data_IF_479439970698
#
_entry.id   IF_479439970698
#
_cell.length_a   1.000
_cell.length_b   1.000
_cell.length_c   1.000
_cell.angle_alpha   90.00
_cell.angle_beta   90.00
_cell.angle_gamma   90.00
#
_symmetry.space_group_name_H-M   'P 1'
#
loop_
_entity.id
_entity.type
_entity.pdbx_description
1 polymer ?
#
# COMPACT_ATOMS: atom_id res chain seq x y z
N UNK A 1 19.65 -71.59 20.30
CA UNK A 1 18.69 -71.02 19.94
C UNK A 1 17.53 -70.53 20.71
N UNK A 2 16.79 -69.10 20.88
CA UNK A 2 15.90 -68.71 20.90
C UNK A 2 15.89 -67.07 21.37
N UNK A 3 16.79 -66.02 20.82
CA UNK A 3 16.27 -64.46 21.01
C UNK A 3 14.99 -63.85 21.52
N UNK A 4 14.56 -63.51 22.54
CA UNK A 4 13.93 -62.77 22.86
C UNK A 4 13.98 -61.25 22.39
N UNK A 5 13.30 -60.94 21.50
CA UNK A 5 13.32 -59.33 20.81
C UNK A 5 12.53 -58.53 21.95
N UNK A 6 12.97 -57.59 22.77
CA UNK A 6 12.29 -56.30 23.25
C UNK A 6 11.60 -55.16 22.39
N UNK A 7 10.27 -54.92 21.89
CA UNK A 7 10.47 -53.31 21.29
C UNK A 7 10.36 -52.50 22.36
N UNK A 8 11.26 -51.89 22.35
CA UNK A 8 11.52 -50.73 22.71
C UNK A 8 10.77 -49.46 21.82
N UNK A 9 10.01 -48.85 22.36
CA UNK A 9 9.35 -47.49 21.31
C UNK A 9 10.34 -46.58 22.11
N UNK A 10 11.55 -46.03 21.21
CA UNK A 10 12.02 -44.87 21.20
C UNK A 10 10.97 -43.48 20.78
N UNK A 11 10.36 -42.78 22.44
CA UNK A 11 9.68 -41.40 21.79
C UNK A 11 10.52 -40.65 21.84
N UNK A 12 10.56 -39.67 20.27
CA UNK A 12 11.62 -38.95 19.82
C UNK A 12 10.83 -37.41 20.13
N UNK A 13 10.90 -36.94 21.45
CA UNK A 13 10.62 -35.92 22.32
C UNK A 13 11.40 -34.15 20.65
N UNK A 14 10.59 -33.69 20.01
CA UNK A 14 11.33 -33.17 19.42
C UNK A 14 11.39 -31.14 20.41
N UNK A 15 12.26 -30.88 20.98
CA UNK A 15 11.55 -29.71 21.65
C UNK A 15 12.33 -29.04 20.28
N UNK A 16 11.34 -27.83 19.76
CA UNK A 16 11.26 -26.87 19.00
C UNK A 16 11.75 -26.02 20.29
N UNK A 17 12.98 -25.49 20.42
CA UNK A 17 13.66 -24.50 21.11
C UNK A 17 13.41 -23.16 19.89
N UNK A 18 12.57 -22.27 20.06
CA UNK A 18 12.33 -21.21 19.26
C UNK A 18 13.22 -20.17 20.03
N UNK A 19 14.21 -20.00 19.51
CA UNK A 19 15.29 -19.27 19.96
C UNK A 19 14.88 -17.70 19.09
N UNK A 20 14.19 -16.81 20.07
CA UNK A 20 14.04 -15.29 19.58
C UNK A 20 15.19 -14.89 19.22
N UNK A 21 15.56 -14.36 17.76
CA UNK A 21 16.44 -14.13 16.94
C UNK A 21 17.12 -12.39 18.07
N UNK A 22 17.91 -12.35 18.52
CA UNK A 22 17.97 -10.87 19.09
C UNK A 22 18.09 -9.94 18.18
N UNK A 23 17.20 -9.01 18.42
CA UNK A 23 17.26 -7.97 17.72
C UNK A 23 18.10 -7.26 17.29
N UNK A 24 18.76 -7.45 16.04
CA UNK A 24 20.14 -6.74 15.93
C UNK A 24 19.90 -5.27 15.57
N UNK A 25 20.28 -4.25 17.08
CA UNK A 25 20.95 -3.61 16.84
C UNK A 25 22.04 -3.17 16.29
N UNK A 26 22.26 -2.81 15.24
CA UNK A 26 23.18 -2.44 14.01
C UNK A 26 23.17 -1.01 13.53
N UNK A 27 24.02 0.19 13.96
CA UNK A 27 25.40 0.42 13.27
C UNK A 27 24.48 2.00 12.37
N UNK A 28 24.46 3.19 13.01
CA UNK A 28 24.51 4.16 11.88
C UNK A 28 24.99 4.14 10.72
N UNK A 29 23.32 4.66 10.17
CA UNK A 29 23.54 4.98 8.69
C UNK A 29 22.87 3.99 7.83
N UNK A 30 22.42 2.36 7.98
CA UNK A 30 21.51 2.00 6.96
C UNK A 30 20.02 1.83 6.95
N UNK A 31 19.18 1.60 6.05
CA UNK A 31 18.22 1.94 6.08
C UNK A 31 17.72 0.50 6.16
N UNK A 32 17.00 0.35 7.47
CA UNK A 32 16.84 -1.46 7.86
C UNK A 32 15.44 -1.59 7.67
N UNK A 33 14.76 -2.93 7.40
CA UNK A 33 13.36 -2.79 7.24
C UNK A 33 13.57 -4.63 8.13
N UNK A 34 12.80 -4.33 8.97
CA UNK A 34 12.59 -6.04 9.56
C UNK A 34 10.97 -6.09 9.87
N UNK A 35 10.76 -7.11 9.19
CA UNK A 35 9.26 -7.51 9.40
C UNK A 35 9.11 -8.57 10.30
N UNK A 36 8.12 -8.29 11.21
CA UNK A 36 7.60 -9.35 12.16
C UNK A 36 6.87 -10.38 11.69
N UNK A 37 6.07 -11.09 12.52
CA UNK A 37 5.84 -12.49 12.29
C UNK A 37 4.26 -12.30 10.98
N UNK A 38 3.66 -11.47 10.94
CA UNK A 38 2.97 -11.25 9.85
C UNK A 38 2.79 -10.78 8.51
N UNK A 39 4.95 -10.32 8.60
CA UNK A 39 5.16 -9.93 7.28
C UNK A 39 5.23 -8.38 8.09
N UNK A 40 4.68 -7.73 8.62
CA UNK A 40 4.51 -6.35 8.71
C UNK A 40 5.83 -5.46 8.89
N UNK A 41 6.37 -4.57 8.08
CA UNK A 41 7.76 -3.73 7.75
C UNK A 41 7.73 -2.94 8.07
N UNK A 42 8.79 -3.03 9.86
CA UNK A 42 9.15 -2.10 10.81
C UNK A 42 10.25 -1.33 9.89
N UNK A 43 10.19 -0.22 9.70
CA UNK A 43 11.33 0.61 8.91
C UNK A 43 11.79 1.90 9.91
N UNK A 44 13.41 1.55 9.95
CA UNK A 44 14.06 2.29 10.65
C UNK A 44 15.18 3.57 9.66
N UNK A 45 15.20 4.84 9.50
CA UNK A 45 15.72 5.07 8.97
C UNK A 45 16.08 6.55 8.92
N UNK A 46 17.34 7.31 8.59
CA UNK A 46 18.05 8.63 9.15
C UNK A 46 17.42 9.77 8.78
N UNK A 47 16.33 9.76 7.77
CA UNK A 47 15.78 10.74 6.86
C UNK A 47 14.49 10.70 6.09
N UNK A 48 13.89 11.12 6.19
CA UNK A 48 12.67 11.05 5.33
C UNK A 48 12.70 10.61 3.92
N UNK A 49 13.19 10.81 3.26
CA UNK A 49 13.56 10.19 1.99
C UNK A 49 14.17 8.83 1.96
N UNK A 50 15.50 8.69 3.11
CA UNK A 50 15.59 7.39 3.39
C UNK A 50 14.45 6.15 3.58
N UNK A 51 13.66 7.23 4.58
CA UNK A 51 12.22 6.16 5.01
C UNK A 51 11.57 5.76 3.67
N UNK A 52 10.97 6.78 3.08
CA UNK A 52 10.03 6.99 1.83
C UNK A 52 11.33 6.05 1.09
N UNK A 53 12.10 6.00 0.10
CA UNK A 53 12.92 4.72 -0.50
C UNK A 53 12.51 3.32 0.18
N UNK A 54 12.37 3.49 1.45
CA UNK A 54 12.61 1.93 2.46
C UNK A 54 10.59 1.36 2.03
N UNK A 55 9.92 2.38 2.21
CA UNK A 55 8.26 2.34 1.57
C UNK A 55 8.09 2.12 1.24
N UNK A 56 8.44 2.42 -0.46
CA UNK A 56 8.67 2.54 -1.75
C UNK A 56 9.09 0.86 -2.06
N UNK A 57 10.40 0.23 -1.46
CA UNK A 57 10.83 -0.69 -1.63
C UNK A 57 9.76 -1.82 -0.97
N UNK A 58 9.64 -1.88 0.20
CA UNK A 58 8.88 -2.80 1.03
C UNK A 58 7.27 -2.95 0.33
N UNK A 59 6.44 -1.64 -0.02
CA UNK A 59 5.13 -2.16 -0.86
C UNK A 59 5.41 -2.95 -2.16
N UNK A 60 6.66 -2.46 -2.68
CA UNK A 60 6.93 -3.23 -4.19
C UNK A 60 7.07 -4.27 -3.90
N UNK A 61 7.94 -4.96 -2.82
CA UNK A 61 8.29 -6.48 -2.33
C UNK A 61 6.77 -7.07 -2.14
N UNK A 62 6.41 -6.67 -1.58
CA UNK A 62 4.51 -7.36 -1.08
C UNK A 62 3.82 -7.44 -2.23
N UNK A 63 3.35 -6.46 -2.94
CA UNK A 63 2.67 -6.41 -3.65
C UNK A 63 3.07 -4.95 -5.15
N UNK A 64 3.58 -5.44 -6.02
CA UNK A 64 4.38 -4.99 -6.66
C UNK A 64 3.30 -5.02 -8.36
N UNK A 65 2.51 -5.87 -8.62
CA UNK A 65 1.81 -6.14 -9.69
C UNK A 65 0.35 -5.08 -9.34
N UNK A 66 -0.05 -5.37 -8.32
CA UNK A 66 -1.43 -4.16 -7.77
C UNK A 66 -0.88 -2.89 -7.82
N UNK A 67 0.46 -2.32 -7.17
CA UNK A 67 1.11 -1.02 -7.06
C UNK A 67 0.88 -0.09 -8.70
N UNK A 68 1.82 -0.84 -9.62
CA UNK A 68 1.57 -0.83 -11.15
C UNK A 68 0.32 -0.76 -11.44
N UNK A 69 -0.75 -1.08 -11.55
CA UNK A 69 -1.83 -1.30 -12.02
C UNK A 69 -2.50 0.09 -11.27
N UNK A 70 -2.47 0.24 -9.81
CA UNK A 70 -3.08 1.35 -9.20
C UNK A 70 -2.72 2.71 -10.07
N UNK A 71 -1.08 3.09 -10.75
CA UNK A 71 -0.75 4.31 -11.48
C UNK A 71 -1.22 3.66 -12.73
N UNK A 72 -1.40 3.01 -13.74
CA UNK A 72 -2.76 3.02 -14.81
C UNK A 72 -4.03 3.16 -14.63
N UNK A 73 -4.64 2.53 -13.27
CA UNK A 73 -5.71 3.43 -13.21
C UNK A 73 -5.70 4.50 -12.63
N UNK A 74 -5.14 5.32 -12.00
CA UNK A 74 -4.94 6.65 -11.92
C UNK A 74 -4.88 7.86 -12.87
N UNK A 75 -3.82 7.27 -14.22
CA UNK A 75 -3.61 7.88 -15.27
C UNK A 75 -4.20 7.74 -16.26
N UNK A 76 -5.20 6.32 -16.24
CA UNK A 76 -6.49 6.18 -16.97
C UNK A 76 -5.28 5.79 -18.77
N UNK A 77 -4.44 4.52 -18.05
CA UNK A 77 -3.92 3.86 -19.12
C UNK A 77 -3.87 2.20 -18.91
N UNK A 78 -4.96 2.47 -18.61
CA UNK A 78 -5.53 0.69 -18.52
C UNK A 78 -5.61 -0.53 -19.66
N UNK A 79 -6.79 0.38 -20.43
CA UNK A 79 -6.95 -0.01 -21.83
C UNK A 79 -6.00 -0.24 -23.18
N UNK A 80 -4.36 0.28 -22.55
CA UNK A 80 -3.24 0.36 -23.48
C UNK A 80 -2.70 -0.99 -22.99
N UNK A 81 -2.58 -1.70 -21.63
CA UNK A 81 -2.31 -3.35 -21.22
C UNK A 81 -3.77 -4.45 -21.05
N UNK A 82 -4.86 -4.05 -21.01
CA UNK A 82 -5.60 -5.07 -20.51
C UNK A 82 -7.10 -5.22 -21.10
N UNK A 83 -6.81 -3.90 -22.47
CA UNK A 83 -7.83 -4.30 -23.51
C UNK A 83 -8.93 -3.20 -23.83
N UNK A 84 -9.81 -3.43 -24.61
CA UNK A 84 -10.94 -2.08 -24.96
C UNK A 84 -12.09 -1.93 -23.55
N UNK A 85 -12.11 -3.01 -22.52
CA UNK A 85 -13.26 -2.88 -21.95
C UNK A 85 -12.90 -1.66 -20.52
N UNK A 86 -11.28 -1.00 -20.43
CA UNK A 86 -10.80 -0.21 -19.39
C UNK A 86 -11.16 0.84 -20.24
N UNK A 87 -11.79 1.47 -22.02
CA UNK A 87 -12.02 2.95 -22.68
C UNK A 87 -12.26 3.61 -21.65
N UNK A 88 -13.52 3.23 -21.02
CA UNK A 88 -14.55 4.12 -20.44
C UNK A 88 -13.88 3.86 -19.30
N UNK A 89 -13.37 3.48 -18.23
CA UNK A 89 -12.45 4.09 -17.35
C UNK A 89 -11.48 5.08 -17.69
N UNK A 90 -10.40 4.24 -18.72
CA UNK A 90 -9.43 5.87 -18.88
C UNK A 90 -9.96 7.16 -19.39
N UNK A 91 -11.30 7.07 -20.03
CA UNK A 91 -11.50 8.11 -20.51
C UNK A 91 -12.06 8.80 -18.89
N UNK A 92 -12.60 8.40 -18.08
CA UNK A 92 -13.23 9.16 -17.07
C UNK A 92 -11.77 9.58 -15.40
N UNK A 93 -10.67 9.02 -16.07
CA UNK A 93 -9.98 9.50 -15.43
C UNK A 93 -9.12 10.33 -16.11
N UNK A 94 -9.03 10.80 -17.51
CA UNK A 94 -8.30 11.38 -18.32
C UNK A 94 -9.12 12.68 -17.97
N UNK A 95 -10.31 12.81 -17.93
CA UNK A 95 -11.31 13.87 -17.52
C UNK A 95 -11.01 15.07 -16.75
N UNK A 96 -10.71 13.44 -15.15
CA UNK A 96 -10.45 14.61 -14.37
C UNK A 96 -9.28 14.95 -14.01
N UNK A 97 -8.38 14.90 -15.34
CA UNK A 97 -6.82 14.94 -15.44
C UNK A 97 -5.71 14.68 -14.21
N UNK A 98 -6.13 13.78 -13.78
CA UNK A 98 -5.15 13.30 -12.49
C UNK A 98 -3.76 13.39 -12.91
N UNK A 99 -2.98 12.74 -13.92
CA UNK A 99 -1.80 12.52 -14.65
C UNK A 99 -1.33 14.02 -14.81
N UNK A 100 -1.93 14.85 -15.24
CA UNK A 100 -2.23 16.35 -16.00
C UNK A 100 -1.70 17.04 -14.75
N UNK A 101 -2.27 17.22 -14.02
CA UNK A 101 -2.65 18.36 -12.87
C UNK A 101 -1.28 17.70 -11.93
N UNK A 102 -1.12 16.53 -11.84
CA UNK A 102 0.24 16.26 -10.86
C UNK A 102 1.27 16.57 -11.52
N UNK A 103 1.47 16.28 -12.71
CA UNK A 103 2.68 16.93 -13.85
C UNK A 103 3.08 18.42 -13.59
N UNK A 104 1.97 19.32 -14.19
CA UNK A 104 1.80 20.48 -14.24
C UNK A 104 2.15 20.79 -12.85
N UNK A 105 1.55 20.50 -11.96
CA UNK A 105 1.95 21.21 -10.31
C UNK A 105 2.89 21.04 -9.25
N UNK A 106 4.04 19.96 -10.02
CA UNK A 106 4.64 19.20 -9.28
C UNK A 106 5.79 20.13 -8.61
N UNK A 107 5.90 21.33 -9.39
CA UNK A 107 6.98 22.30 -8.95
C UNK A 107 6.54 22.96 -8.00
N UNK A 108 5.45 23.08 -7.74
CA UNK A 108 4.79 23.77 -6.62
C UNK A 108 4.60 22.99 -5.26
N UNK A 109 4.56 22.09 -5.71
CA UNK A 109 5.01 20.95 -4.35
C UNK A 109 6.37 21.08 -3.24
N UNK A 110 6.19 21.15 -2.29
CA UNK A 110 7.66 21.78 -1.59
C UNK A 110 8.50 20.76 -1.60
N UNK A 111 10.19 21.40 -1.97
CA UNK A 111 11.35 20.65 -2.35
C UNK A 111 11.36 19.15 -1.45
N UNK A 112 11.13 19.62 -0.37
CA UNK A 112 11.86 18.36 0.75
C UNK A 112 10.10 17.22 0.66
N UNK A 113 9.13 17.42 0.37
CA UNK A 113 8.01 16.28 -0.07
C UNK A 113 8.22 15.59 -1.87
N UNK A 114 8.61 16.45 -2.41
CA UNK A 114 9.14 16.04 -4.19
C UNK A 114 10.38 15.24 -3.70
N UNK A 115 11.60 15.35 -3.02
CA UNK A 115 12.31 14.67 -2.50
C UNK A 115 12.07 12.76 -2.11
N UNK A 116 11.02 13.36 -1.22
CA UNK A 116 10.38 12.08 -0.32
C UNK A 116 10.06 11.10 -1.85
N UNK A 117 9.22 12.04 -3.07
CA UNK A 117 8.68 11.15 -3.71
C UNK A 117 9.41 10.53 -4.54
N UNK A 118 10.75 11.27 -5.10
CA UNK A 118 11.40 10.46 -5.89
C UNK A 118 12.02 9.44 -5.04
N UNK A 119 12.47 9.60 -3.84
CA UNK A 119 13.19 8.07 -3.09
C UNK A 119 12.18 6.78 -3.03
N UNK A 120 10.50 7.66 -2.96
CA UNK A 120 10.02 6.44 -2.94
C UNK A 120 9.74 5.15 -4.05
N UNK A 121 9.89 6.14 -5.21
CA UNK A 121 9.84 5.92 -6.80
C UNK A 121 11.12 4.78 -6.91
N UNK A 122 12.54 5.34 -6.24
CA UNK A 122 13.53 4.84 -6.54
C UNK A 122 13.70 3.72 -5.76
N UNK A 123 12.84 3.22 -4.73
CA UNK A 123 12.48 2.31 -3.85
C UNK A 123 12.21 0.83 -4.67
N UNK A 124 10.89 2.01 -5.26
CA UNK A 124 10.06 0.72 -6.05
C UNK A 124 10.92 0.42 -7.49
N UNK A 125 11.89 1.10 -8.28
CA UNK A 125 12.55 0.91 -9.24
C UNK A 125 13.67 -0.05 -8.67
N UNK A 126 14.23 -0.12 -7.77
CA UNK A 126 15.41 -0.68 -6.75
C UNK A 126 14.86 -2.20 -6.84
N UNK A 127 13.56 -2.84 -6.18
CA UNK A 127 12.76 -3.59 -6.17
C UNK A 127 12.93 -4.42 -7.64
N UNK A 128 11.99 -3.38 -8.35
CA UNK A 128 12.05 -3.88 -9.59
C UNK A 128 13.42 -4.52 -10.74
N UNK A 129 14.42 -4.07 -10.47
CA UNK A 129 15.70 -4.54 -10.75
C UNK A 129 16.37 -5.77 -10.20
N UNK A 130 16.05 -5.86 -8.99
CA UNK A 130 16.73 -6.63 -7.98
C UNK A 130 15.86 -7.93 -8.86
N UNK A 131 14.46 -7.93 -9.09
CA UNK A 131 13.29 -8.80 -9.08
C UNK A 131 12.93 -8.47 -10.80
N UNK A 132 13.83 -8.46 -11.72
CA UNK A 132 12.89 -8.74 -13.08
C UNK A 132 12.04 -9.46 -13.59
N UNK A 133 11.92 -10.56 -12.81
CA UNK A 133 10.66 -11.75 -12.87
C UNK A 133 9.41 -11.40 -12.62
N UNK A 134 9.20 -10.53 -11.61
CA UNK A 134 8.14 -10.22 -11.00
C UNK A 134 7.58 -8.83 -11.77
N UNK A 135 8.27 -8.00 -12.62
CA UNK A 135 7.85 -7.31 -13.27
C UNK A 135 7.40 -7.00 -14.46
N UNK A 136 6.14 -6.76 -14.55
CA UNK A 136 4.86 -7.76 -15.79
C UNK A 136 5.41 -6.70 -16.79
N UNK A 137 5.56 -6.93 -17.98
CA UNK A 137 5.33 -6.73 -19.26
C UNK A 137 4.86 -5.43 -19.84
N UNK A 138 4.03 -5.21 -19.21
CA UNK A 138 3.00 -3.93 -19.04
C UNK A 138 3.13 -2.83 -18.02
N UNK A 139 4.15 -3.07 -17.21
CA UNK A 139 4.34 -2.18 -16.26
C UNK A 139 5.09 -1.09 -16.82
N UNK A 140 3.97 0.34 -16.11
CA UNK A 140 4.47 1.38 -16.47
C UNK A 140 5.54 2.70 -16.21
N UNK A 141 5.87 3.08 -16.82
CA UNK A 141 7.07 3.95 -16.46
C UNK A 141 6.92 4.92 -15.40
N UNK A 142 7.63 4.30 -14.20
CA UNK A 142 7.55 5.06 -13.04
C UNK A 142 7.93 6.32 -12.93
N UNK A 143 7.54 7.49 -12.23
CA UNK A 143 7.56 8.84 -12.25
C UNK A 143 7.10 9.37 -10.93
N UNK A 144 7.87 10.43 -10.13
CA UNK A 144 7.48 10.20 -8.96
C UNK A 144 5.92 11.58 -8.86
N UNK A 145 5.64 12.31 -10.24
CA UNK A 145 4.55 12.53 -10.15
C UNK A 145 3.20 11.42 -9.96
N UNK A 146 3.52 10.51 -10.24
CA UNK A 146 2.24 9.29 -10.09
C UNK A 146 1.99 9.32 -8.56
N UNK A 147 2.82 9.32 -7.71
CA UNK A 147 2.34 9.66 -6.28
C UNK A 147 1.15 10.22 -6.09
N UNK A 148 1.85 11.64 -6.64
CA UNK A 148 0.18 12.21 -6.35
C UNK A 148 -0.33 12.08 -7.50
N UNK A 149 -0.44 11.43 -8.31
CA UNK A 149 -1.57 10.81 -9.54
C UNK A 149 -2.61 10.25 -9.08
N UNK A 150 -2.11 8.86 -8.46
CA UNK A 150 -2.80 8.16 -7.51
C UNK A 150 -3.40 8.69 -6.28
N UNK A 151 -2.21 9.66 -5.36
CA UNK A 151 -3.31 10.09 -4.58
C UNK A 151 -4.60 10.79 -4.94
N UNK A 152 -4.28 11.77 -5.90
CA UNK A 152 -5.73 12.50 -6.52
C UNK A 152 -6.79 11.66 -6.56
N UNK A 153 -6.18 10.21 -7.10
CA UNK A 153 -7.44 9.17 -7.77
C UNK A 153 -8.33 8.77 -6.65
N UNK A 154 -7.66 8.70 -5.83
CA UNK A 154 -7.74 7.68 -4.13
C UNK A 154 -9.26 8.29 -3.87
N UNK A 155 -8.69 10.09 -3.92
CA UNK A 155 -9.23 11.24 -2.84
C UNK A 155 -10.35 11.57 -3.55
N UNK A 156 -10.25 11.53 -4.86
CA UNK A 156 -11.20 12.23 -6.10
C UNK A 156 -12.75 11.03 -5.80
N UNK A 157 -12.57 10.23 -5.28
CA UNK A 157 -13.70 9.42 -5.16
C UNK A 157 -14.64 9.89 -4.04
N UNK A 158 -14.49 10.91 -2.79
CA UNK A 158 -14.56 11.47 -2.30
C UNK A 158 -16.11 12.51 -2.48
N UNK A 159 -15.56 13.69 -2.87
CA UNK A 159 -16.29 14.53 -4.43
C UNK A 159 -17.03 13.84 -5.14
N UNK A 160 -16.71 13.08 -5.82
CA UNK A 160 -17.92 12.06 -6.48
C UNK A 160 -18.90 11.46 -5.96
N UNK A 161 -18.39 10.93 -4.27
CA UNK A 161 -19.49 10.10 -3.50
C UNK A 161 -20.51 11.45 -3.45
N UNK A 162 -20.16 12.91 -3.03
CA UNK A 162 -20.68 13.84 -2.55
C UNK A 162 -21.83 14.65 -3.48
N UNK A 163 -21.10 14.53 -4.86
CA UNK A 163 -21.90 15.11 -5.67
C UNK A 163 -23.05 13.89 -6.62
N UNK A 164 -22.94 12.56 -5.99
CA UNK A 164 -23.47 11.40 -6.27
C UNK A 164 -25.04 11.95 -5.58
N UNK A 165 -24.24 12.18 -4.31
CA UNK A 165 -25.37 11.93 -2.79
C UNK A 165 -26.36 13.23 -3.56
N UNK A 166 -26.23 14.43 -4.18
CA UNK A 166 -26.58 15.57 -4.44
C UNK A 166 -27.43 16.01 -5.76
N UNK A 167 -27.03 14.78 -6.75
CA UNK A 167 -28.01 14.27 -7.65
C UNK A 167 -29.48 13.40 -7.24
N UNK A 168 -28.66 12.63 -6.42
CA UNK A 168 -29.81 11.97 -5.65
C UNK A 168 -30.88 12.28 -5.38
N UNK A 169 -30.49 13.39 -4.46
CA UNK A 169 -31.30 14.54 -4.06
C UNK A 169 -32.47 14.99 -4.72
N UNK A 170 -31.48 15.22 -5.89
CA UNK A 170 -32.44 16.31 -6.91
C UNK A 170 -33.12 14.89 -7.86
N UNK A 171 -33.44 14.25 -7.32
CA UNK A 171 -34.56 13.26 -8.11
C UNK A 171 -33.89 12.74 -9.42
N UNK A 172 -32.14 12.89 -10.10
CA UNK A 172 -31.16 12.00 -10.97
C UNK A 172 -30.76 10.57 -10.25
N UNK A 173 -31.02 10.05 -11.02
CA UNK A 173 -29.83 8.41 -10.48
C UNK A 173 -28.71 8.32 -11.30
N UNK A 174 -27.93 9.02 -10.79
CA UNK A 174 -26.17 8.46 -10.85
C UNK A 174 -25.90 7.16 -11.31
N UNK A 175 -25.05 6.72 -12.11
CA UNK A 175 -24.34 5.43 -12.09
C UNK A 175 -24.03 5.05 -10.50
N UNK A 176 -24.24 4.02 -9.99
CA UNK A 176 -23.78 3.64 -8.96
C UNK A 176 -22.32 3.69 -8.47
N UNK A 177 -22.29 4.06 -7.41
CA UNK A 177 -20.54 4.35 -7.01
C UNK A 177 -20.05 3.12 -6.05
N UNK A 178 -18.96 2.73 -5.75
CA UNK A 178 -18.34 1.70 -5.37
C UNK A 178 -18.79 1.94 -3.85
N UNK A 179 -19.30 0.60 -2.85
CA UNK A 179 -19.75 1.16 -1.08
C UNK A 179 -18.44 1.65 -0.66
N UNK A 180 -18.77 2.56 0.39
CA UNK A 180 -17.34 2.95 1.08
C UNK A 180 -18.27 3.08 2.41
N UNK A 181 -17.77 2.68 3.14
CA UNK A 181 -18.13 2.94 4.92
C UNK A 181 -16.61 3.11 5.69
N UNK A 182 -17.17 3.69 6.84
CA UNK A 182 -16.47 3.60 8.01
C UNK A 182 -17.03 3.60 9.57
N UNK A 183 -16.12 3.25 10.83
CA UNK A 183 -16.33 3.30 12.05
C UNK A 183 -15.43 4.33 12.15
N UNK A 184 -15.31 5.15 13.13
CA UNK A 184 -14.37 6.39 14.17
C UNK A 184 -14.54 6.23 15.51
N UNK A 185 -13.96 6.07 16.54
CA UNK A 185 -14.44 6.72 17.57
C UNK A 185 -13.34 7.03 18.61
N UNK A 186 -13.63 8.10 19.49
CA UNK A 186 -12.19 9.13 20.00
C UNK A 186 -12.73 8.77 21.56
N UNK A 187 -12.16 8.34 22.48
CA UNK A 187 -12.10 8.14 23.88
C UNK A 187 -11.42 9.35 24.70
N UNK A 188 -11.97 10.22 25.35
CA UNK A 188 -10.95 11.17 26.36
C UNK A 188 -10.25 10.29 27.32
N UNK A 189 -9.38 10.75 27.89
CA UNK A 189 -8.75 9.84 29.17
C UNK A 189 -9.73 9.60 30.31
N UNK A 190 -10.53 11.25 30.31
CA UNK A 190 -11.40 10.36 31.49
C UNK A 190 -12.36 9.67 31.34
N UNK A 191 -12.43 9.02 30.22
CA UNK A 191 -13.80 7.86 29.94
C UNK A 191 -13.11 7.20 30.29
N UNK A 192 -12.24 6.59 30.41
CA UNK A 192 -11.09 5.45 30.42
C UNK A 192 -10.46 4.95 31.59
N UNK A 193 -10.30 3.74 32.08
CA UNK A 193 -9.89 3.12 33.19
C UNK A 193 -7.77 3.48 33.06
N UNK A 194 -7.49 3.55 32.17
CA UNK A 194 -5.75 3.73 32.30
C UNK A 194 -6.01 5.05 32.10
N UNK A 195 -6.62 6.40 32.39
CA UNK A 195 -6.63 7.76 31.85
C UNK A 195 -5.55 7.87 30.74
N UNK A 196 -5.81 7.04 29.30
CA UNK A 196 -4.95 7.62 28.25
C UNK A 196 -5.87 7.43 27.27
N UNK A 197 -5.91 8.23 26.44
CA UNK A 197 -6.87 8.32 25.17
C UNK A 197 -6.82 6.70 24.19
N UNK A 198 -8.17 6.67 23.65
CA UNK A 198 -8.47 5.20 22.95
C UNK A 198 -8.84 6.11 21.39
N UNK A 199 -8.22 6.08 20.66
CA UNK A 199 -8.59 5.98 18.62
C UNK A 199 -8.58 4.62 18.18
N UNK A 200 -9.95 4.80 18.04
CA UNK A 200 -10.35 3.13 17.16
C UNK A 200 -10.80 4.19 15.55
N UNK A 201 -10.19 3.37 14.74
CA UNK A 201 -10.13 3.43 12.91
C UNK A 201 -10.56 2.05 12.71
N UNK A 202 -11.50 2.22 11.91
CA UNK A 202 -12.67 0.47 11.52
C UNK A 202 -12.69 1.32 9.61
N UNK A 203 -11.90 1.34 9.25
CA UNK A 203 -12.19 1.19 7.81
C UNK A 203 -12.99 0.33 6.80
N UNK A 204 -14.43 0.22 6.85
CA UNK A 204 -15.03 -0.61 5.08
C UNK A 204 -15.12 -0.43 4.12
N UNK A 205 -13.82 -0.69 3.51
CA UNK A 205 -13.51 -0.54 2.22
C UNK A 205 -13.31 -2.00 0.75
N UNK A 206 -13.39 -1.52 -0.08
CA UNK A 206 -12.82 -2.90 -1.10
C UNK A 206 -11.54 -3.69 -0.24
N UNK A 207 -11.52 -5.00 -0.43
CA UNK A 207 -10.27 -6.08 -0.12
C UNK A 207 -9.44 -5.99 -1.28
N UNK A 208 -9.66 -5.91 -2.56
CA UNK A 208 -8.82 -5.83 -3.74
C UNK A 208 -8.75 -3.85 -4.26
N UNK A 209 -7.51 -4.12 -4.85
CA UNK A 209 -7.23 -2.46 -5.55
C UNK A 209 -6.77 -1.54 -4.73
N UNK A 210 -6.88 -0.31 -5.47
CA UNK A 210 -6.40 0.86 -5.00
C UNK A 210 -6.66 1.70 -3.42
N UNK A 211 -7.97 0.78 -2.63
CA UNK A 211 -8.35 1.20 -1.46
C UNK A 211 -7.85 0.12 -0.38
N UNK A 212 -7.17 -1.50 -0.62
CA UNK A 212 -6.62 -2.22 -0.37
C UNK A 212 -5.57 -1.75 0.81
N UNK A 213 -5.60 -1.48 2.47
CA UNK A 213 -4.46 -1.37 2.92
C UNK A 213 -3.56 -2.18 3.15
N UNK A 214 -2.55 -2.02 3.47
CA UNK A 214 -1.14 -2.60 3.36
C UNK A 214 -1.24 -3.54 5.39
N UNK A 215 -1.19 -4.75 4.87
CA UNK A 215 -0.71 -5.34 5.92
C UNK A 215 0.99 -5.11 6.28
#
# INVERSE_FOLDING_TARGET
MKRIFSLASLLVIFISLSIPSPLSMAKSGDIEIIRDEFGVPHIFAPTLESAAYAIGYAQAEDRLEELLRNYRKAEGTMAEAFGPEWVRHDYIQRMWRHAAIARERYNEVSPKMRACFESYQAGVKQFMKEHPEQVPAWAPELNPAQVISLGRFIIWGWPLGEASGDLERAGIKPDPAAYRGSNQMLLAPSKTAMKAPIAVIDPHLSWYGEFRFMK
#
